data_IF_382880534719
#
_entry.id   IF_382880534719
#
_cell.length_a   1.000
_cell.length_b   1.000
_cell.length_c   1.000
_cell.angle_alpha   90.00
_cell.angle_beta   90.00
_cell.angle_gamma   90.00
#
_symmetry.space_group_name_H-M   'P 1'
#
loop_
_entity.id
_entity.type
_entity.pdbx_description
1 polymer ?
#
# COMPACT_ATOMS: atom_id res chain seq x y z
N UNK A 1 -24.39 -31.77 28.82
CA UNK A 1 -25.84 -31.52 27.98
C UNK A 1 -25.46 -30.15 27.57
N UNK A 2 -25.66 -29.08 27.24
CA UNK A 2 -25.36 -27.30 26.56
C UNK A 2 -26.67 -27.30 26.48
N UNK A 3 -27.47 -26.27 27.51
CA UNK A 3 -28.38 -25.92 27.28
C UNK A 3 -28.18 -24.81 26.56
N UNK A 4 -28.68 -24.05 25.69
CA UNK A 4 -29.19 -22.94 24.76
C UNK A 4 -29.75 -22.55 24.88
N UNK A 5 -30.36 -21.40 24.44
CA UNK A 5 -31.37 -20.32 23.97
C UNK A 5 -30.87 -19.58 22.42
N UNK A 6 -31.80 -19.97 20.85
CA UNK A 6 -31.44 -19.29 19.71
C UNK A 6 -32.09 -18.51 20.36
N UNK A 7 -30.92 -16.97 19.85
CA UNK A 7 -31.22 -15.78 19.34
C UNK A 7 -32.40 -15.01 19.01
N UNK A 8 -33.19 -14.50 19.31
CA UNK A 8 -34.27 -13.68 18.04
C UNK A 8 -34.20 -13.06 17.21
N UNK A 9 -33.10 -12.96 16.20
CA UNK A 9 -32.03 -12.77 15.11
C UNK A 9 -31.79 -13.86 14.55
N UNK A 10 -32.22 -15.07 14.70
CA UNK A 10 -31.83 -16.40 14.12
C UNK A 10 -32.46 -16.56 12.73
N UNK A 11 -30.84 -17.23 11.72
CA UNK A 11 -31.77 -17.18 10.69
C UNK A 11 -32.76 -17.97 10.28
N UNK A 12 -33.65 -19.49 10.96
CA UNK A 12 -34.10 -20.54 10.79
C UNK A 12 -35.40 -19.78 11.73
N UNK A 13 -36.11 -19.08 11.34
CA UNK A 13 -37.75 -18.61 12.04
C UNK A 13 -37.94 -19.96 12.90
N UNK A 14 -38.18 -21.31 12.83
CA UNK A 14 -38.92 -22.22 13.49
C UNK A 14 -37.87 -22.21 14.86
N UNK A 15 -36.58 -21.67 14.72
CA UNK A 15 -35.89 -21.79 15.80
C UNK A 15 -35.66 -20.49 16.83
N UNK A 16 -36.08 -19.62 16.27
CA UNK A 16 -35.98 -18.07 17.08
C UNK A 16 -36.59 -18.03 18.32
N UNK A 17 -35.38 -17.90 19.44
CA UNK A 17 -35.83 -17.63 20.65
C UNK A 17 -36.29 -19.20 21.65
N UNK A 18 -36.30 -20.00 20.70
CA UNK A 18 -36.57 -21.29 21.46
C UNK A 18 -35.26 -22.10 22.51
N UNK A 19 -35.75 -22.20 23.04
CA UNK A 19 -34.62 -23.06 24.14
C UNK A 19 -34.20 -24.69 23.50
N UNK A 20 -32.83 -24.81 23.57
CA UNK A 20 -32.36 -26.33 22.62
C UNK A 20 -31.58 -27.09 23.92
N UNK A 21 -31.12 -28.43 24.02
CA UNK A 21 -30.75 -28.64 24.55
C UNK A 21 -29.69 -29.85 24.09
N UNK A 22 -28.50 -29.57 23.93
CA UNK A 22 -27.73 -30.43 22.55
C UNK A 22 -26.87 -31.32 23.90
N UNK A 23 -27.04 -32.53 23.24
CA UNK A 23 -26.13 -33.70 24.15
C UNK A 23 -24.87 -33.97 23.43
N UNK A 24 -23.84 -33.10 23.93
CA UNK A 24 -22.32 -33.29 23.36
C UNK A 24 -21.95 -34.36 23.72
N UNK A 25 -21.02 -35.09 23.07
CA UNK A 25 -19.95 -36.46 23.83
C UNK A 25 -18.82 -35.46 23.01
N UNK A 26 -17.28 -35.46 23.91
CA UNK A 26 -15.91 -34.52 23.99
C UNK A 26 -15.44 -36.48 23.48
N UNK A 27 -15.04 -35.93 21.92
CA UNK A 27 -14.09 -37.00 21.67
C UNK A 27 -12.70 -37.25 22.06
N UNK A 28 -12.49 -35.70 21.60
CA UNK A 28 -10.73 -35.36 21.65
C UNK A 28 -10.82 -33.82 22.20
N UNK A 29 -9.98 -33.99 23.54
CA UNK A 29 -9.41 -32.49 23.44
C UNK A 29 -7.78 -32.43 22.85
N UNK A 30 -7.72 -31.24 22.43
CA UNK A 30 -6.03 -30.56 21.13
C UNK A 30 -5.85 -29.37 21.97
N UNK A 31 -5.28 -29.96 22.71
CA UNK A 31 -4.17 -28.60 23.65
C UNK A 31 -3.28 -27.92 22.14
N UNK A 32 -2.85 -26.61 22.17
CA UNK A 32 -1.58 -26.12 21.77
C UNK A 32 -1.37 -25.90 22.51
N UNK A 33 0.27 -26.83 22.48
CA UNK A 33 1.25 -26.64 22.86
C UNK A 33 2.47 -25.98 21.86
N UNK A 34 2.62 -24.79 22.35
CA UNK A 34 4.29 -23.84 21.45
C UNK A 34 5.43 -23.94 22.32
N UNK A 35 6.32 -23.88 21.15
CA UNK A 35 7.57 -24.25 21.16
C UNK A 35 8.19 -23.53 22.58
N UNK A 36 9.34 -23.56 23.11
CA UNK A 36 10.01 -23.02 23.69
C UNK A 36 11.05 -22.06 23.52
N UNK A 37 10.71 -20.95 23.69
CA UNK A 37 11.46 -19.86 22.83
C UNK A 37 13.08 -19.74 23.35
N UNK A 38 14.16 -20.91 22.97
CA UNK A 38 15.33 -21.09 22.43
C UNK A 38 16.02 -21.04 21.59
N UNK A 39 17.23 -21.22 21.01
CA UNK A 39 18.14 -21.33 19.92
C UNK A 39 17.91 -22.37 18.88
N UNK A 40 16.99 -23.29 19.65
CA UNK A 40 16.56 -24.36 18.74
C UNK A 40 15.25 -23.90 18.40
N UNK A 41 14.48 -23.43 18.72
CA UNK A 41 13.31 -22.50 17.81
C UNK A 41 13.78 -21.59 16.92
N UNK A 42 14.99 -20.45 16.99
CA UNK A 42 15.10 -19.94 16.24
C UNK A 42 16.04 -20.61 15.32
N UNK A 43 16.62 -21.74 14.93
CA UNK A 43 17.25 -22.62 14.14
C UNK A 43 16.30 -23.14 13.04
N UNK A 44 15.16 -23.27 13.40
CA UNK A 44 14.08 -23.75 13.42
C UNK A 44 13.44 -23.25 12.30
N UNK A 45 13.04 -21.57 12.54
CA UNK A 45 11.95 -21.09 12.11
C UNK A 45 12.71 -19.70 11.28
N UNK A 46 13.64 -19.80 11.41
CA UNK A 46 14.92 -18.86 10.82
C UNK A 46 15.95 -18.98 10.27
N UNK A 47 17.14 -18.54 9.38
CA UNK A 47 18.27 -18.39 9.34
C UNK A 47 19.57 -18.10 10.08
N UNK A 48 19.07 -18.10 11.55
CA UNK A 48 19.79 -17.50 12.57
C UNK A 48 20.43 -19.00 13.65
N UNK A 49 21.35 -18.98 14.08
CA UNK A 49 21.85 -20.43 15.00
C UNK A 49 20.65 -19.72 16.55
N UNK A 50 20.82 -18.52 16.40
CA UNK A 50 20.64 -18.08 18.42
C UNK A 50 19.37 -17.18 18.38
N UNK A 51 18.38 -17.60 19.36
CA UNK A 51 17.43 -16.37 19.63
C UNK A 51 17.77 -14.79 19.99
N UNK A 52 18.30 -14.32 20.26
CA UNK A 52 19.18 -13.28 20.70
C UNK A 52 19.35 -12.52 19.19
N UNK A 53 19.73 -13.36 18.19
CA UNK A 53 20.29 -13.03 16.81
C UNK A 53 18.68 -12.56 15.99
N UNK A 54 17.66 -13.60 16.33
CA UNK A 54 16.23 -13.39 15.58
C UNK A 54 15.87 -12.46 15.98
N UNK A 55 16.28 -12.36 17.44
CA UNK A 55 15.29 -10.82 18.06
C UNK A 55 15.68 -9.86 17.52
N UNK A 56 17.09 -9.51 17.33
CA UNK A 56 17.79 -8.43 16.87
C UNK A 56 17.74 -8.17 15.48
N UNK A 57 17.44 -9.26 14.61
CA UNK A 57 16.88 -8.92 13.49
C UNK A 57 15.51 -8.70 13.44
N UNK A 58 14.56 -9.10 14.11
CA UNK A 58 13.24 -8.67 13.98
C UNK A 58 12.58 -7.65 14.72
N UNK A 59 13.98 -7.05 15.43
CA UNK A 59 13.76 -5.45 16.28
C UNK A 59 14.00 -4.38 15.29
N UNK A 60 15.13 -4.63 14.33
CA UNK A 60 16.13 -3.90 13.54
C UNK A 60 14.78 -3.80 12.02
N UNK A 61 14.29 -4.74 11.46
CA UNK A 61 13.56 -4.68 10.88
C UNK A 61 11.88 -3.82 10.97
N UNK A 62 11.62 -3.96 12.37
CA UNK A 62 10.50 -3.76 12.97
C UNK A 62 10.77 -1.35 12.79
N UNK A 63 12.24 -1.84 13.66
CA UNK A 63 12.41 -0.38 13.50
C UNK A 63 12.61 0.70 12.32
N UNK A 64 13.08 -0.26 11.30
CA UNK A 64 13.47 0.06 10.02
C UNK A 64 11.85 0.50 8.99
N UNK A 65 10.89 -0.49 9.52
CA UNK A 65 9.59 -0.24 8.75
C UNK A 65 8.68 1.19 9.70
N UNK A 66 9.02 1.02 11.32
CA UNK A 66 8.83 2.25 11.94
C UNK A 66 8.96 3.60 11.49
N UNK A 67 10.73 3.79 11.15
CA UNK A 67 10.80 4.93 10.69
C UNK A 67 10.83 5.31 9.05
N UNK A 68 10.48 3.93 8.25
CA UNK A 68 9.96 4.21 6.53
C UNK A 68 7.86 4.80 6.94
N UNK A 69 7.37 4.20 7.97
CA UNK A 69 6.11 4.61 7.75
C UNK A 69 5.83 6.06 8.39
N UNK A 70 6.60 6.39 9.78
CA UNK A 70 7.06 7.66 10.20
C UNK A 70 7.63 8.80 9.13
N UNK A 71 8.62 8.46 8.08
CA UNK A 71 8.87 9.06 7.05
C UNK A 71 7.65 9.91 6.04
N UNK A 72 6.67 8.40 5.47
CA UNK A 72 5.76 8.54 4.94
C UNK A 72 4.35 9.30 5.47
N UNK A 73 4.43 9.18 6.43
CA UNK A 73 3.28 10.24 7.24
C UNK A 73 3.69 11.77 7.18
N UNK A 74 4.88 11.72 7.51
CA UNK A 74 5.28 13.27 7.58
C UNK A 74 5.04 13.85 6.23
N UNK A 75 5.73 13.10 5.17
CA UNK A 75 5.67 13.21 3.88
C UNK A 75 4.14 13.65 3.24
N UNK A 76 3.34 12.73 3.73
CA UNK A 76 2.00 13.11 3.38
C UNK A 76 1.11 14.19 3.95
N UNK A 77 1.25 14.24 5.08
CA UNK A 77 0.93 15.72 6.27
C UNK A 77 1.62 16.83 5.50
N UNK A 78 2.59 16.77 4.99
CA UNK A 78 3.52 18.30 4.62
C UNK A 78 2.82 18.14 2.74
N UNK A 79 2.76 17.79 2.59
CA UNK A 79 1.72 17.60 0.73
C UNK A 79 0.21 18.01 1.03
N UNK A 80 -0.16 17.26 2.03
CA UNK A 80 -1.33 17.86 2.51
C UNK A 80 -2.08 19.18 2.70
N UNK A 81 -1.18 19.86 3.66
CA UNK A 81 -0.85 20.91 3.91
C UNK A 81 -0.84 21.77 2.77
N UNK A 82 0.17 21.66 2.23
CA UNK A 82 0.28 22.77 1.23
C UNK A 82 -0.94 22.53 -0.31
N UNK A 83 -1.54 20.95 -0.17
CA UNK A 83 -2.96 21.04 -1.32
C UNK A 83 -3.99 21.57 -0.74
N UNK A 84 -4.21 22.23 0.51
CA UNK A 84 -5.38 22.81 1.16
C UNK A 84 -4.95 23.89 0.74
N UNK A 85 -3.77 24.58 0.59
CA UNK A 85 -3.34 25.94 0.66
C UNK A 85 -3.77 26.60 -0.97
N UNK A 86 -3.53 25.51 -1.94
CA UNK A 86 -3.06 25.62 -3.18
C UNK A 86 -4.71 25.97 -3.74
N UNK A 87 -4.82 26.99 -4.78
CA UNK A 87 -6.35 27.22 -5.43
C UNK A 87 -6.14 26.58 -6.72
N UNK A 88 -6.76 25.45 -7.16
CA UNK A 88 -7.11 24.78 -8.68
C UNK A 88 -8.32 24.63 -8.68
N UNK A 89 -8.51 24.76 -10.20
CA UNK A 89 -9.39 24.06 -10.75
C UNK A 89 -9.05 23.00 -11.89
N UNK A 90 -9.88 21.91 -11.42
CA UNK A 90 -9.53 20.55 -12.03
C UNK A 90 -10.26 20.04 -12.85
N UNK A 91 -10.74 20.24 -14.16
CA UNK A 91 -11.34 19.61 -15.42
C UNK A 91 -11.96 17.60 -15.23
N UNK A 92 -13.50 17.98 -15.03
CA UNK A 92 -14.05 16.72 -14.85
C UNK A 92 -13.22 15.56 -15.17
N UNK A 93 -13.02 15.91 -16.67
CA UNK A 93 -12.60 15.11 -17.97
C UNK A 93 -11.25 14.35 -17.25
N UNK A 94 -10.60 15.17 -16.35
CA UNK A 94 -9.31 14.62 -16.00
C UNK A 94 -9.19 13.44 -14.79
N UNK A 95 -10.13 14.18 -13.85
CA UNK A 95 -10.51 13.30 -12.39
C UNK A 95 -11.05 11.48 -13.08
N UNK A 96 -11.99 12.05 -13.78
CA UNK A 96 -12.98 10.75 -14.49
C UNK A 96 -11.52 10.05 -15.06
N UNK A 97 -10.48 10.05 -15.71
CA UNK A 97 -9.29 9.59 -16.56
C UNK A 97 -8.26 8.97 -15.26
N UNK A 98 -8.65 9.54 -14.73
CA UNK A 98 -7.04 9.05 -13.33
C UNK A 98 -8.17 8.07 -12.25
N UNK A 99 -9.48 8.40 -12.15
CA UNK A 99 -10.31 7.74 -11.74
C UNK A 99 -10.29 6.14 -12.34
N UNK A 100 -10.46 5.91 -13.60
CA UNK A 100 -10.21 4.95 -14.50
C UNK A 100 -9.15 4.06 -14.74
N UNK A 101 -7.80 5.11 -14.50
CA UNK A 101 -6.69 3.96 -14.36
C UNK A 101 -6.29 3.79 -12.65
N UNK A 102 -7.04 4.06 -11.75
CA UNK A 102 -7.18 3.44 -10.19
C UNK A 102 -7.75 2.34 -10.46
N UNK A 103 -8.63 2.74 -10.96
CA UNK A 103 -9.85 1.15 -11.18
C UNK A 103 -8.81 0.11 -12.12
N UNK A 104 -8.50 0.61 -12.89
CA UNK A 104 -7.48 -0.31 -13.78
C UNK A 104 -6.23 -1.17 -12.94
N UNK A 105 -5.56 -0.47 -12.47
CA UNK A 105 -4.91 -0.45 -11.15
C UNK A 105 -4.98 -1.91 -10.20
N UNK A 106 -6.42 -1.09 -9.86
CA UNK A 106 -6.86 -2.05 -8.49
C UNK A 106 -7.06 -3.18 -9.19
N UNK A 107 -7.75 -3.61 -10.75
CA UNK A 107 -8.02 -5.11 -11.31
C UNK A 107 -7.06 -5.44 -11.44
N UNK A 108 -6.13 -4.98 -11.93
CA UNK A 108 -4.73 -5.77 -12.21
C UNK A 108 -3.70 -6.60 -10.90
N UNK A 109 -4.20 -5.21 -9.94
CA UNK A 109 -3.68 -6.15 -8.47
C UNK A 109 -4.52 -7.57 -8.07
N UNK A 110 -5.75 -7.18 -8.03
CA UNK A 110 -6.81 -8.37 -7.82
C UNK A 110 -6.35 -9.36 -8.62
N UNK A 111 -6.41 -9.27 -9.99
CA UNK A 111 -5.82 -10.45 -10.91
C UNK A 111 -4.60 -11.25 -10.37
N UNK A 112 -3.28 -10.47 -9.55
CA UNK A 112 -2.14 -11.05 -9.25
C UNK A 112 -2.59 -11.86 -8.28
N UNK A 113 -3.48 -11.82 -7.36
CA UNK A 113 -3.91 -12.32 -6.42
C UNK A 113 -4.73 -13.31 -7.11
N UNK A 114 -5.26 -13.53 -8.08
CA UNK A 114 -6.45 -14.77 -8.85
C UNK A 114 -7.43 -14.50 -8.41
N UNK A 115 -8.12 -13.20 -8.36
CA UNK A 115 -9.28 -12.81 -8.36
C UNK A 115 -9.73 -11.52 -9.41
N UNK A 116 -11.08 -11.74 -10.54
CA UNK A 116 -11.53 -10.87 -11.56
C UNK A 116 -12.30 -9.69 -10.16
N UNK A 117 -11.84 -8.43 -11.25
CA UNK A 117 -12.61 -7.43 -10.98
C UNK A 117 -14.57 -7.59 -10.89
N UNK A 118 -14.93 -8.51 -11.61
CA UNK A 118 -16.40 -8.91 -12.23
C UNK A 118 -16.90 -10.08 -10.72
N UNK A 119 -15.78 -10.70 -10.03
CA UNK A 119 -16.13 -11.64 -9.12
C UNK A 119 -16.19 -10.63 -7.66
N UNK A 120 -15.06 -10.09 -7.69
CA UNK A 120 -14.99 -8.76 -6.47
C UNK A 120 -16.09 -7.56 -6.45
N UNK A 121 -16.54 -7.68 -7.82
CA UNK A 121 -18.18 -6.83 -7.94
C UNK A 121 -19.75 -7.97 -7.41
N UNK A 122 -19.14 -9.00 -7.63
CA UNK A 122 -20.53 -9.93 -7.14
C UNK A 122 -20.17 -10.19 -5.89
N UNK A 123 -19.13 -10.02 -5.35
CA UNK A 123 -18.80 -10.68 -3.47
C UNK A 123 -19.33 -9.33 -3.04
N UNK A 124 -19.11 -7.99 -3.47
CA UNK A 124 -19.54 -7.10 -2.39
C UNK A 124 -20.62 -6.56 -2.84
N UNK A 125 -21.45 -7.09 -3.86
CA UNK A 125 -22.52 -6.01 -4.29
C UNK A 125 -22.30 -4.44 -4.83
N UNK A 126 -20.87 -4.44 -5.24
CA UNK A 126 -20.59 -3.00 -5.63
C UNK A 126 -21.15 -2.88 -7.24
N UNK A 127 -21.27 -1.88 -8.05
CA UNK A 127 -20.96 -1.79 -9.61
C UNK A 127 -19.85 -0.84 -9.77
N UNK A 128 -19.33 -1.13 -11.16
CA UNK A 128 -18.19 -0.20 -11.28
C UNK A 128 -18.75 1.46 -11.42
N UNK A 129 -19.73 2.09 -11.68
CA UNK A 129 -19.90 2.97 -11.49
C UNK A 129 -19.63 3.52 -9.67
N UNK A 130 -20.26 2.80 -9.17
CA UNK A 130 -19.98 3.30 -7.76
C UNK A 130 -18.39 2.77 -7.32
N UNK A 131 -17.78 2.62 -7.86
CA UNK A 131 -16.47 1.90 -7.67
C UNK A 131 -15.47 3.50 -8.04
N UNK A 132 -16.28 3.29 -9.56
CA UNK A 132 -15.51 4.95 -9.88
C UNK A 132 -15.99 6.38 -8.81
N UNK A 133 -17.41 6.67 -8.54
CA UNK A 133 -17.37 7.68 -7.37
C UNK A 133 -16.35 7.42 -6.15
N UNK A 134 -16.23 6.19 -5.79
CA UNK A 134 -15.14 6.40 -4.56
C UNK A 134 -13.83 6.50 -4.76
N UNK A 135 -13.26 6.43 -6.35
CA UNK A 135 -12.20 6.43 -6.54
C UNK A 135 -11.69 8.19 -6.70
N UNK A 136 -13.09 8.80 -6.75
CA UNK A 136 -13.16 10.25 -7.74
C UNK A 136 -12.27 10.58 -6.41
N UNK A 137 -12.47 11.15 -5.68
CA UNK A 137 -12.18 11.75 -4.28
C UNK A 137 -10.39 12.07 -4.39
N UNK A 138 -9.92 10.61 -4.39
CA UNK A 138 -8.42 10.08 -4.12
C UNK A 138 -8.03 10.60 -5.87
N UNK A 139 -8.21 10.48 -6.94
CA UNK A 139 -8.12 10.57 -8.10
C UNK A 139 -8.20 12.56 -8.36
N UNK A 140 -8.99 13.14 -7.51
CA UNK A 140 -9.00 14.51 -7.33
C UNK A 140 -7.11 14.70 -6.44
N UNK A 141 -7.87 13.90 -5.25
CA UNK A 141 -6.07 14.49 -4.18
C UNK A 141 -4.77 13.65 -5.44
N UNK A 142 -5.21 12.86 -5.87
CA UNK A 142 -3.32 12.30 -6.80
C UNK A 142 -3.28 13.14 -8.23
N UNK A 143 -4.29 13.91 -8.56
CA UNK A 143 -3.84 15.29 -9.84
C UNK A 143 -3.23 16.13 -8.95
N UNK A 144 -3.90 16.68 -8.25
CA UNK A 144 -3.56 17.82 -7.34
C UNK A 144 -2.35 17.63 -6.55
N UNK A 145 -1.53 16.65 -6.06
CA UNK A 145 -0.22 16.17 -5.60
C UNK A 145 0.49 16.55 -6.87
N UNK A 146 0.42 15.70 -7.55
CA UNK A 146 1.30 15.82 -8.46
C UNK A 146 1.59 17.34 -9.38
N UNK A 147 0.29 17.79 -9.53
CA UNK A 147 0.19 19.51 -10.00
C UNK A 147 1.31 20.35 -9.32
N UNK A 148 0.85 20.15 -7.70
CA UNK A 148 1.55 21.38 -6.82
C UNK A 148 3.16 20.48 -6.55
N UNK A 149 3.47 19.15 -6.72
CA UNK A 149 4.82 19.47 -6.84
C UNK A 149 5.39 19.54 -7.74
N UNK A 150 4.80 19.25 -9.07
CA UNK A 150 5.63 20.04 -10.71
C UNK A 150 5.86 21.47 -10.56
N UNK A 151 4.76 22.08 -9.86
CA UNK A 151 5.07 23.32 -10.02
C UNK A 151 5.92 23.83 -8.81
N UNK A 152 6.18 23.24 -7.67
CA UNK A 152 7.71 23.29 -6.51
C UNK A 152 8.67 22.74 -7.30
N UNK A 153 8.48 21.76 -7.54
CA UNK A 153 9.86 21.13 -9.02
C UNK A 153 10.30 22.64 -10.25
N UNK A 154 9.71 23.34 -10.37
CA UNK A 154 10.00 24.00 -11.55
C UNK A 154 10.25 25.47 -10.37
N UNK A 155 9.72 25.87 -9.69
CA UNK A 155 9.88 27.15 -8.89
C UNK A 155 11.09 27.29 -8.16
N UNK A 156 11.65 25.99 -7.62
CA UNK A 156 13.10 25.87 -6.84
C UNK A 156 13.82 25.09 -7.66
N UNK A 157 13.40 25.33 -9.01
CA UNK A 157 14.39 24.55 -10.20
C UNK A 157 15.31 23.23 -9.65
N UNK A 158 14.04 22.69 -9.42
CA UNK A 158 14.95 20.81 -9.05
C UNK A 158 15.18 20.54 -10.17
N UNK A 159 16.38 20.07 -10.86
CA UNK A 159 17.08 19.32 -11.50
C UNK A 159 17.36 18.16 -11.42
N UNK A 160 17.20 17.34 -12.04
CA UNK A 160 17.28 15.95 -11.67
C UNK A 160 18.52 15.86 -12.88
N UNK A 161 20.36 15.49 -12.47
CA UNK A 161 21.06 15.45 -13.33
C UNK A 161 21.25 14.21 -13.60
N UNK A 162 21.90 13.82 -15.18
CA UNK A 162 22.13 12.42 -15.71
C UNK A 162 22.76 11.31 -14.65
N UNK A 163 23.66 11.67 -13.87
CA UNK A 163 24.43 11.19 -12.78
C UNK A 163 23.12 10.52 -11.97
N UNK A 164 22.09 10.88 -11.34
CA UNK A 164 20.89 10.35 -10.64
C UNK A 164 19.95 10.00 -11.38
N UNK A 165 20.16 9.99 -12.72
CA UNK A 165 19.22 9.34 -13.62
C UNK A 165 19.71 8.13 -13.48
N UNK A 166 20.67 8.04 -13.77
CA UNK A 166 21.97 6.36 -14.14
C UNK A 166 21.73 5.44 -12.78
N UNK A 167 22.10 6.35 -11.59
CA UNK A 167 21.87 5.81 -10.66
C UNK A 167 20.53 4.97 -10.20
N UNK A 168 19.65 5.96 -10.19
CA UNK A 168 18.03 5.04 -10.49
C UNK A 168 17.81 4.21 -11.65
N UNK A 169 18.39 4.30 -12.42
CA UNK A 169 18.35 3.26 -13.42
C UNK A 169 19.18 1.61 -12.99
N UNK A 170 19.76 2.19 -12.35
CA UNK A 170 20.84 1.14 -12.19
C UNK A 170 20.28 0.30 -10.59
N UNK A 171 19.62 0.86 -9.98
CA UNK A 171 18.52 0.54 -8.44
C UNK A 171 17.45 -0.31 -9.70
N UNK A 172 17.04 0.36 -10.78
CA UNK A 172 15.59 -0.38 -11.04
C UNK A 172 15.79 -1.72 -11.64
N UNK A 173 17.34 -1.74 -12.61
CA UNK A 173 17.89 -2.66 -12.85
C UNK A 173 18.77 -3.80 -12.08
N UNK A 174 18.58 -3.88 -11.08
CA UNK A 174 19.10 -4.80 -10.08
C UNK A 174 17.85 -5.63 -9.54
N UNK A 175 16.64 -4.40 -9.06
CA UNK A 175 15.06 -5.11 -8.88
C UNK A 175 14.79 -5.69 -10.30
N UNK A 176 15.25 -5.82 -11.49
CA UNK A 176 14.28 -6.81 -12.35
C UNK A 176 15.23 -7.67 -12.57
N UNK A 177 16.93 -7.66 -11.55
CA UNK A 177 18.06 -9.10 -11.94
C UNK A 177 18.39 -8.52 -13.59
N UNK A 178 18.71 -7.33 -13.78
CA UNK A 178 18.96 -6.94 -15.45
C UNK A 178 20.60 -5.84 -15.13
N UNK A 179 21.19 -5.88 -16.55
CA UNK A 179 22.49 -5.26 -16.54
C UNK A 179 22.08 -3.98 -16.76
N UNK A 180 22.24 -2.84 -15.98
CA UNK A 180 21.91 -1.59 -16.24
C UNK A 180 21.99 -1.03 -17.28
N UNK A 181 23.67 -1.14 -18.38
CA UNK A 181 23.24 -0.45 -19.82
C UNK A 181 22.34 -0.85 -20.57
N UNK A 182 21.79 -1.80 -20.34
CA UNK A 182 20.67 -2.93 -21.37
C UNK A 182 19.14 -2.34 -20.98
N UNK A 183 18.47 -2.35 -19.72
CA UNK A 183 17.88 -1.68 -19.24
C UNK A 183 17.80 -0.28 -19.82
N UNK A 184 18.95 0.35 -19.54
CA UNK A 184 19.16 2.04 -20.04
C UNK A 184 19.29 1.82 -21.96
N UNK A 185 19.47 1.29 -22.58
CA UNK A 185 19.18 0.94 -23.93
C UNK A 185 18.34 0.52 -24.53
N UNK A 186 16.60 0.34 -23.96
CA UNK A 186 15.24 -0.14 -24.09
C UNK A 186 14.91 1.27 -23.78
N UNK A 187 15.38 1.96 -22.81
CA UNK A 187 14.34 3.06 -22.82
C UNK A 187 15.04 4.41 -23.76
N UNK A 188 13.66 5.22 -24.58
CA UNK A 188 13.82 6.12 -25.37
C UNK A 188 14.30 7.20 -24.40
N UNK A 189 14.05 8.26 -25.03
CA UNK A 189 14.56 10.03 -24.66
C UNK A 189 13.57 10.79 -24.06
N UNK A 190 12.41 10.20 -24.21
CA UNK A 190 10.90 10.39 -23.46
C UNK A 190 10.91 9.78 -22.25
N UNK A 191 11.07 8.19 -22.09
CA UNK A 191 11.35 7.82 -21.31
C UNK A 191 12.13 8.22 -19.88
N UNK A 192 13.47 8.95 -20.73
CA UNK A 192 14.15 9.16 -19.74
C UNK A 192 14.15 10.55 -18.96
N UNK A 193 13.45 11.31 -19.91
CA UNK A 193 13.17 12.79 -19.63
C UNK A 193 11.57 12.45 -18.50
N UNK A 194 10.93 11.75 -18.85
CA UNK A 194 9.50 11.40 -17.94
C UNK A 194 10.32 11.02 -16.33
N UNK A 195 10.96 10.02 -16.35
CA UNK A 195 12.01 9.41 -15.28
C UNK A 195 12.24 10.65 -14.51
N UNK A 196 13.12 11.40 -15.15
CA UNK A 196 13.83 13.10 -14.23
C UNK A 196 12.27 13.95 -13.81
N UNK A 197 11.55 13.82 -14.51
CA UNK A 197 10.13 14.37 -14.01
C UNK A 197 9.96 13.80 -13.03
N UNK A 198 9.59 12.90 -13.11
CA UNK A 198 8.91 11.78 -11.57
C UNK A 198 9.88 11.94 -10.90
N UNK A 199 11.16 11.88 -10.62
CA UNK A 199 12.23 12.09 -9.55
C UNK A 199 12.60 13.36 -9.62
N UNK A 200 12.25 14.65 -10.30
CA UNK A 200 12.46 15.82 -9.49
C UNK A 200 10.67 16.11 -9.03
N UNK A 201 9.73 15.13 -9.18
CA UNK A 201 8.51 15.73 -8.26
C UNK A 201 8.96 14.71 -7.00
N UNK A 202 9.23 13.61 -7.23
CA UNK A 202 9.78 13.04 -5.83
C UNK A 202 11.36 13.87 -4.83
N UNK A 203 11.90 14.70 -5.15
CA UNK A 203 12.58 15.69 -4.80
C UNK A 203 12.00 17.13 -3.98
N UNK A 204 11.11 16.99 -4.78
CA UNK A 204 9.55 18.72 -4.51
C UNK A 204 9.07 17.61 -2.96
N UNK A 205 9.37 16.86 -2.83
CA UNK A 205 8.19 16.15 -1.49
C UNK A 205 9.39 16.17 -0.45
N UNK A 206 10.68 15.95 -0.83
CA UNK A 206 11.78 16.20 0.21
C UNK A 206 12.17 17.06 0.76
N UNK A 207 12.01 18.18 -0.42
CA UNK A 207 12.24 19.61 -0.52
C UNK A 207 11.47 20.40 0.65
N UNK A 208 10.10 19.64 0.30
CA UNK A 208 8.65 20.45 1.12
C UNK A 208 9.10 19.86 2.58
N UNK A 209 9.31 18.55 2.85
CA UNK A 209 9.59 18.11 4.08
C UNK A 209 10.96 18.84 5.26
N UNK A 210 11.79 19.06 4.19
CA UNK A 210 12.52 19.38 5.11
C UNK A 210 12.81 20.68 5.29
N UNK A 211 11.83 21.50 4.10
CA UNK A 211 11.90 22.94 5.29
C UNK A 211 10.53 23.67 5.84
N UNK A 212 9.73 21.99 6.24
CA UNK A 212 8.19 22.07 7.01
C UNK A 212 8.65 22.44 8.15
N UNK A 213 8.03 23.10 8.78
CA UNK A 213 7.69 23.45 10.41
C UNK A 213 6.79 22.83 11.20
N UNK A 214 7.48 21.27 12.34
CA UNK A 214 6.24 21.22 12.83
C UNK A 214 5.64 22.04 13.99
N UNK A 215 4.04 21.95 14.04
CA UNK A 215 4.01 22.86 15.30
C UNK A 215 3.37 22.28 16.49
#
# INVERSE_FOLDING_TARGET
EVKVTFPEDYHAEDLKGKEAVFKCTVHEIKAKELPELDDEFASEVSEFDTLDELKADIKAKIKEQKVNDGKRAQEDAAVDAIIESAKMDLPEAMVDTQARQMLDEFAQRMQQQGLTLDQYMQFTGMTADKMMDELRPQAEKRIKTRLVLEAIAKAENIEITDEKLDEEIAKMAEAYQMEADKLKSFMGDKEKEQMKQDMAVQEAITFVVDNAVEK
#
